data_IF_489565140620
#
_entry.id   IF_489565140620
#
_cell.length_a   1.000
_cell.length_b   1.000
_cell.length_c   1.000
_cell.angle_alpha   90.00
_cell.angle_beta   90.00
_cell.angle_gamma   90.00
#
_symmetry.space_group_name_H-M   'P 1'
#
loop_
_entity.id
_entity.type
_entity.pdbx_description
1 polymer ?
#
# COMPACT_ATOMS: atom_id res chain seq x y z
N UNK A 1 -17.95 -34.51 71.58
CA UNK A 1 -17.02 -34.02 70.54
C UNK A 1 -17.99 -33.22 69.64
N UNK A 2 -17.38 -31.85 69.20
CA UNK A 2 -18.49 -30.90 68.16
C UNK A 2 -17.66 -30.53 67.39
N UNK A 3 -18.14 -30.67 66.00
CA UNK A 3 -17.12 -29.92 64.52
C UNK A 3 -18.10 -29.61 64.18
N UNK A 4 -18.61 -28.61 63.84
CA UNK A 4 -17.92 -26.99 62.85
C UNK A 4 -17.47 -27.48 61.63
N UNK A 5 -18.27 -27.49 60.54
CA UNK A 5 -17.97 -25.86 60.25
C UNK A 5 -19.14 -25.21 59.12
N UNK A 6 -19.39 -24.06 58.79
CA UNK A 6 -20.40 -23.40 59.10
C UNK A 6 -20.59 -22.93 56.86
N UNK A 7 -21.95 -22.63 57.27
CA UNK A 7 -22.84 -22.31 56.25
C UNK A 7 -22.39 -20.32 55.80
N UNK A 8 -22.06 -19.90 54.38
CA UNK A 8 -22.03 -18.13 54.37
C UNK A 8 -22.60 -18.61 52.86
N UNK A 9 -24.40 -18.33 53.29
CA UNK A 9 -25.12 -16.96 52.65
C UNK A 9 -23.70 -16.00 51.55
N UNK A 10 -25.08 -16.25 50.24
CA UNK A 10 -24.27 -15.02 49.27
C UNK A 10 -25.70 -14.40 50.10
N UNK A 11 -25.69 -13.10 49.68
CA UNK A 11 -25.92 -11.94 49.22
C UNK A 11 -25.32 -10.21 49.90
N UNK A 12 -25.57 -9.51 48.28
CA UNK A 12 -25.63 -7.89 49.01
C UNK A 12 -24.28 -7.19 48.69
N UNK A 13 -23.99 -6.73 47.69
CA UNK A 13 -24.35 -5.32 47.48
C UNK A 13 -23.22 -4.24 48.76
N UNK A 14 -22.22 -3.60 47.36
CA UNK A 14 -21.52 -2.20 47.98
C UNK A 14 -21.25 -1.68 46.30
N UNK A 15 -21.51 -0.79 46.33
CA UNK A 15 -21.65 0.21 45.01
C UNK A 15 -19.94 0.45 44.55
N UNK A 16 -19.93 0.50 43.38
CA UNK A 16 -19.22 1.53 42.76
C UNK A 16 -19.99 2.03 41.39
N UNK A 17 -20.50 2.84 41.56
CA UNK A 17 -20.69 3.96 40.13
C UNK A 17 -19.17 4.61 39.96
N UNK A 18 -19.56 4.85 38.74
CA UNK A 18 -17.93 5.73 38.16
C UNK A 18 -16.60 4.86 37.42
N UNK A 19 -16.64 4.38 36.57
CA UNK A 19 -15.84 4.42 35.27
C UNK A 19 -16.42 3.79 33.86
N UNK A 20 -17.37 4.79 33.52
CA UNK A 20 -17.43 5.16 32.19
C UNK A 20 -16.16 6.05 31.73
N UNK A 21 -14.93 5.06 31.44
CA UNK A 21 -13.81 6.15 31.02
C UNK A 21 -14.51 6.07 29.61
N UNK A 22 -14.88 7.39 28.96
CA UNK A 22 -14.82 7.86 27.67
C UNK A 22 -13.27 7.94 27.51
N UNK A 23 -13.15 6.66 26.44
CA UNK A 23 -12.32 6.43 25.90
C UNK A 23 -12.75 6.66 24.61
N UNK A 24 -13.32 8.07 23.97
CA UNK A 24 -13.32 8.55 23.37
C UNK A 24 -11.97 8.80 23.19
N UNK A 25 -11.20 7.80 22.66
CA UNK A 25 -9.26 7.98 22.48
C UNK A 25 -9.37 9.33 21.79
N UNK A 26 -8.98 10.02 22.34
CA UNK A 26 -8.57 11.58 21.29
C UNK A 26 -7.26 10.67 20.61
N UNK A 27 -7.91 10.55 19.22
CA UNK A 27 -7.29 10.72 18.24
C UNK A 27 -6.53 12.16 18.28
N UNK A 28 -4.89 11.62 18.30
CA UNK A 28 -4.00 13.03 18.13
C UNK A 28 -4.48 13.34 16.67
N UNK A 29 -4.40 14.54 16.55
CA UNK A 29 -4.93 15.79 14.82
C UNK A 29 -3.43 15.07 13.80
N UNK A 30 -2.95 14.40 14.27
CA UNK A 30 -1.58 13.52 13.51
C UNK A 30 -2.52 12.16 12.90
N UNK A 31 -3.42 11.81 13.38
CA UNK A 31 -4.46 10.55 12.97
C UNK A 31 -4.98 10.91 11.40
N UNK A 32 -4.40 11.54 11.05
CA UNK A 32 -4.02 12.14 9.47
C UNK A 32 -4.97 11.32 8.74
N UNK A 33 -6.54 11.17 8.81
CA UNK A 33 -6.61 10.24 7.47
C UNK A 33 -5.78 9.31 6.08
N UNK A 34 -6.14 8.14 6.91
CA UNK A 34 -5.33 7.24 5.80
C UNK A 34 -6.45 7.53 4.64
N UNK A 35 -5.21 7.75 3.41
CA UNK A 35 -5.69 7.91 2.15
C UNK A 35 -6.49 6.38 1.53
N UNK A 36 -7.55 6.64 1.28
CA UNK A 36 -8.43 5.28 1.01
C UNK A 36 -8.26 4.85 -0.55
N UNK A 37 -7.79 3.74 -1.01
CA UNK A 37 -8.08 2.78 -2.40
C UNK A 37 -9.33 3.39 -3.18
N UNK A 38 -10.33 3.32 -2.07
CA UNK A 38 -11.55 3.43 -2.92
C UNK A 38 -11.99 4.96 -2.96
N UNK A 39 -11.30 6.06 -2.49
CA UNK A 39 -11.44 7.56 -2.58
C UNK A 39 -10.49 8.05 -3.63
N UNK A 40 -9.45 7.34 -4.22
CA UNK A 40 -8.68 7.21 -4.81
C UNK A 40 -9.06 7.04 -6.35
N UNK A 41 -9.51 5.89 -6.02
CA UNK A 41 -10.89 5.66 -7.42
C UNK A 41 -11.69 6.90 -7.68
N UNK A 42 -12.11 7.20 -7.03
CA UNK A 42 -13.57 7.94 -7.21
C UNK A 42 -13.35 8.94 -7.29
N UNK A 43 -11.48 9.92 -6.94
CA UNK A 43 -11.35 10.79 -8.15
C UNK A 43 -10.93 10.59 -9.55
N UNK A 44 -9.94 9.38 -9.23
CA UNK A 44 -9.45 9.31 -10.77
C UNK A 44 -10.37 9.70 -11.55
N UNK A 45 -11.78 8.81 -11.19
CA UNK A 45 -13.10 8.08 -11.99
C UNK A 45 -13.86 10.00 -12.36
N UNK A 46 -13.95 10.40 -11.34
CA UNK A 46 -14.24 11.85 -11.44
C UNK A 46 -13.70 12.64 -12.52
N UNK A 47 -12.70 12.33 -12.93
CA UNK A 47 -11.42 13.14 -14.16
C UNK A 47 -12.12 12.56 -15.50
N UNK A 48 -12.63 11.72 -15.59
CA UNK A 48 -13.32 10.86 -16.56
C UNK A 48 -14.43 11.87 -17.58
N UNK A 49 -15.02 12.84 -16.93
CA UNK A 49 -15.91 13.59 -17.40
C UNK A 49 -15.92 15.28 -17.66
N UNK A 50 -14.43 15.29 -17.11
CA UNK A 50 -13.80 16.84 -17.03
C UNK A 50 -13.21 16.87 -18.38
N UNK A 51 -13.62 18.30 -18.96
CA UNK A 51 -12.81 18.85 -20.19
C UNK A 51 -11.06 18.27 -20.29
N UNK A 52 -11.06 17.82 -21.51
CA UNK A 52 -9.44 17.86 -21.14
C UNK A 52 -8.89 16.01 -20.88
N UNK A 53 -9.91 15.36 -20.22
CA UNK A 53 -9.69 14.26 -19.90
C UNK A 53 -10.99 13.10 -20.33
N UNK A 54 -11.68 13.64 -21.22
CA UNK A 54 -12.62 12.27 -22.05
C UNK A 54 -12.55 11.09 -22.73
N UNK A 55 -12.60 10.55 -23.28
CA UNK A 55 -12.22 9.58 -24.30
C UNK A 55 -12.10 10.38 -25.50
N UNK A 56 -10.56 9.62 -25.97
CA UNK A 56 -10.66 9.93 -27.38
C UNK A 56 -10.31 11.74 -27.70
N UNK A 57 -9.96 12.40 -26.18
CA UNK A 57 -9.18 13.75 -26.13
C UNK A 57 -7.93 13.77 -26.81
N UNK A 58 -7.76 14.79 -28.02
CA UNK A 58 -6.47 15.01 -28.38
C UNK A 58 -5.12 15.09 -27.15
N UNK A 59 -4.21 14.35 -27.00
CA UNK A 59 -3.17 14.60 -26.14
C UNK A 59 -1.96 14.16 -26.95
N UNK A 60 -0.73 14.88 -26.89
CA UNK A 60 0.61 14.95 -27.21
C UNK A 60 1.98 15.31 -26.70
N UNK A 61 2.84 15.00 -27.01
CA UNK A 61 3.88 15.95 -26.10
C UNK A 61 4.02 17.39 -25.32
N UNK A 62 3.28 18.11 -26.53
CA UNK A 62 3.44 18.99 -26.30
C UNK A 62 2.30 19.35 -24.40
N UNK A 63 1.76 18.55 -24.45
CA UNK A 63 0.94 18.78 -23.48
C UNK A 63 1.80 18.51 -22.20
N UNK A 64 2.77 19.62 -21.39
CA UNK A 64 3.42 19.71 -20.10
C UNK A 64 2.27 19.74 -19.05
N UNK A 65 2.80 19.13 -17.94
CA UNK A 65 2.46 19.18 -16.72
C UNK A 65 3.73 19.18 -16.09
N UNK A 66 3.98 20.56 -14.94
CA UNK A 66 4.32 20.86 -13.93
C UNK A 66 3.98 20.91 -12.65
N UNK A 67 4.99 19.69 -11.91
CA UNK A 67 4.73 18.78 -10.28
C UNK A 67 4.42 20.17 -9.32
N UNK A 68 3.28 19.59 -8.51
CA UNK A 68 2.70 20.41 -7.66
C UNK A 68 3.29 20.03 -6.00
N UNK A 69 3.46 18.72 -6.17
CA UNK A 69 4.29 18.18 -5.48
C UNK A 69 5.44 17.84 -5.10
N UNK A 70 6.52 17.35 -4.14
CA UNK A 70 7.76 16.51 -4.39
C UNK A 70 7.81 15.24 -5.45
N UNK A 71 8.16 14.93 -6.08
CA UNK A 71 8.42 14.09 -7.62
C UNK A 71 10.03 13.61 -7.30
N UNK A 72 10.01 12.39 -6.65
CA UNK A 72 11.34 12.19 -6.42
C UNK A 72 12.50 12.70 -5.97
N UNK A 73 11.95 13.37 -5.07
CA UNK A 73 13.21 14.01 -4.06
C UNK A 73 13.08 15.59 -5.44
N UNK A 74 12.79 15.40 -6.17
CA UNK A 74 12.38 16.74 -6.79
C UNK A 74 10.95 17.81 -6.40
N UNK A 75 11.97 19.06 -5.84
CA UNK A 75 11.03 20.07 -5.11
C UNK A 75 9.91 20.12 -5.75
N UNK A 76 8.54 20.30 -5.71
CA UNK A 76 6.97 20.64 -6.38
C UNK A 76 7.66 22.41 -6.57
N UNK A 77 7.38 22.18 -8.50
CA UNK A 77 7.53 23.49 -8.97
C UNK A 77 8.85 23.07 -10.01
N UNK A 78 9.80 22.01 -9.90
CA UNK A 78 11.15 21.77 -10.52
C UNK A 78 11.48 20.80 -11.36
N UNK A 79 9.96 19.82 -11.63
CA UNK A 79 10.18 19.18 -12.60
C UNK A 79 8.68 18.74 -13.79
N UNK A 80 9.32 18.78 -14.72
CA UNK A 80 7.92 18.96 -16.04
C UNK A 80 8.33 17.50 -16.85
N UNK A 81 6.95 16.94 -16.49
CA UNK A 81 6.50 16.08 -17.72
C UNK A 81 5.76 16.57 -18.99
N UNK A 82 6.22 16.07 -19.99
CA UNK A 82 5.43 16.11 -21.23
C UNK A 82 4.58 14.65 -22.02
N UNK A 83 3.44 14.86 -22.54
CA UNK A 83 2.48 13.56 -22.79
C UNK A 83 1.78 12.84 -22.00
N UNK A 84 2.53 11.47 -22.40
CA UNK A 84 2.11 10.08 -21.02
C UNK A 84 2.56 10.37 -20.18
N UNK A 85 3.56 10.76 -19.88
CA UNK A 85 4.02 10.73 -18.62
C UNK A 85 3.64 12.51 -17.58
N UNK A 86 3.28 13.02 -18.06
CA UNK A 86 2.96 14.64 -17.90
C UNK A 86 1.44 14.22 -17.28
N UNK A 87 0.68 13.08 -18.32
CA UNK A 87 -0.75 13.24 -17.83
C UNK A 87 -0.63 12.18 -16.44
N UNK A 88 0.11 11.19 -16.08
CA UNK A 88 0.26 10.44 -15.29
C UNK A 88 0.39 10.83 -14.31
N UNK A 89 1.45 12.69 -14.24
CA UNK A 89 1.99 13.08 -13.08
C UNK A 89 0.79 13.70 -12.12
N UNK A 90 -0.13 14.33 -13.48
CA UNK A 90 -1.25 14.95 -12.91
C UNK A 90 -2.24 14.54 -12.16
N UNK A 91 -2.59 13.45 -13.19
CA UNK A 91 -3.60 12.02 -12.48
C UNK A 91 -2.86 12.02 -11.24
N UNK A 92 -1.46 11.64 -10.65
CA UNK A 92 -1.63 10.96 -9.59
C UNK A 92 -1.74 11.79 -8.72
N UNK A 93 -1.26 12.97 -8.80
CA UNK A 93 -1.27 14.14 -7.71
C UNK A 93 -2.82 14.95 -7.41
N UNK A 94 -3.42 15.11 -8.50
CA UNK A 94 -5.08 15.27 -8.39
C UNK A 94 -5.78 13.86 -7.53
N UNK A 95 -5.26 12.23 -7.70
CA UNK A 95 -5.92 11.31 -7.12
C UNK A 95 -5.57 11.41 -5.62
N UNK A 96 -3.88 11.72 -5.15
CA UNK A 96 -3.41 12.13 -3.80
C UNK A 96 -4.06 13.36 -3.24
N UNK A 97 -5.07 14.01 -3.75
CA UNK A 97 -5.51 15.99 -3.42
C UNK A 97 -4.18 16.54 -3.29
N UNK A 98 -3.12 16.45 -4.36
CA UNK A 98 -1.92 17.41 -4.07
C UNK A 98 -1.15 17.53 -2.73
N UNK A 99 -1.29 16.56 -1.61
CA UNK A 99 -1.01 16.51 -0.79
C UNK A 99 0.22 15.57 -0.14
N UNK A 100 0.16 13.93 -1.20
CA UNK A 100 1.64 13.40 -0.80
C UNK A 100 2.53 13.54 -2.20
N UNK A 101 3.97 13.15 -1.70
CA UNK A 101 5.36 13.03 -2.55
C UNK A 101 5.33 11.70 -2.97
N UNK A 102 5.23 11.85 -4.16
CA UNK A 102 5.46 10.86 -5.55
C UNK A 102 6.87 10.22 -5.37
N UNK A 103 7.63 8.98 -5.46
CA UNK A 103 8.24 8.53 -5.41
C UNK A 103 8.28 7.08 -6.67
N UNK A 104 9.29 6.97 -7.06
CA UNK A 104 10.07 5.80 -7.96
C UNK A 104 10.15 4.47 -7.52
N UNK A 105 9.42 3.66 -7.48
CA UNK A 105 10.15 2.17 -7.01
C UNK A 105 10.53 1.25 -8.34
N UNK A 106 11.57 0.73 -8.38
CA UNK A 106 12.27 -0.23 -9.25
C UNK A 106 10.80 -1.53 -9.70
N UNK A 107 10.42 -1.60 -10.83
CA UNK A 107 9.58 -2.32 -11.58
C UNK A 107 10.41 -3.82 -11.45
N UNK A 108 9.99 -4.24 -10.34
CA UNK A 108 10.53 -5.71 -10.48
C UNK A 108 9.31 -6.91 -10.47
N UNK A 109 8.85 -8.02 -10.92
CA UNK A 109 8.22 -8.96 -10.31
C UNK A 109 7.73 -8.89 -8.96
N UNK A 110 8.97 -8.77 -8.20
CA UNK A 110 8.67 -8.84 -6.50
C UNK A 110 7.68 -7.72 -6.44
N UNK A 111 8.07 -6.46 -7.08
CA UNK A 111 6.92 -5.21 -6.53
C UNK A 111 5.53 -5.22 -7.34
N UNK A 112 5.38 -6.25 -8.61
CA UNK A 112 3.83 -6.21 -9.13
C UNK A 112 2.92 -6.24 -7.88
N UNK A 113 2.64 -6.91 -6.53
CA UNK A 113 2.01 -7.06 -5.89
C UNK A 113 1.50 -5.70 -4.75
N UNK A 114 2.78 -4.96 -5.06
CA UNK A 114 2.33 -4.12 -3.97
C UNK A 114 1.65 -2.40 -4.60
N UNK A 115 1.56 -3.15 -6.28
CA UNK A 115 0.86 -2.07 -7.00
C UNK A 115 -0.35 -1.56 -6.45
N UNK A 116 -0.81 -0.65 -6.64
CA UNK A 116 -2.36 0.00 -5.64
C UNK A 116 -2.79 0.77 -6.88
N UNK A 117 -4.01 1.04 -6.34
CA UNK A 117 -4.74 2.15 -7.10
C UNK A 117 -4.35 3.51 -7.17
N UNK A 118 -4.48 4.53 -8.24
CA UNK A 118 -3.57 5.55 -8.76
C UNK A 118 -1.73 5.86 -8.87
N UNK A 119 -1.38 4.63 -8.62
CA UNK A 119 -0.04 4.63 -8.87
C UNK A 119 0.07 4.81 -10.78
N UNK A 120 1.20 5.07 -10.95
CA UNK A 120 2.14 5.46 -11.96
C UNK A 120 2.62 4.33 -12.59
N UNK A 121 2.52 3.74 -13.53
CA UNK A 121 3.56 2.66 -14.25
C UNK A 121 3.88 3.00 -15.36
N UNK A 122 5.20 2.81 -14.93
CA UNK A 122 6.27 2.88 -16.66
C UNK A 122 6.24 1.26 -17.36
N UNK A 123 6.20 1.84 -19.07
CA UNK A 123 6.02 0.93 -19.84
C UNK A 123 6.72 1.12 -21.01
N UNK A 124 6.22 -0.05 -22.00
CA UNK A 124 7.68 -0.20 -23.51
C UNK A 124 8.59 0.13 -22.90
N UNK A 125 9.57 -0.20 -22.16
CA UNK A 125 11.35 0.03 -21.77
C UNK A 125 11.19 1.54 -21.51
N UNK A 126 10.84 2.05 -20.46
CA UNK A 126 10.76 3.42 -20.21
C UNK A 126 10.32 4.78 -21.59
N UNK A 127 9.50 4.12 -22.08
CA UNK A 127 8.62 4.93 -23.41
C UNK A 127 7.22 5.44 -22.65
N UNK A 128 6.22 4.85 -22.13
CA UNK A 128 4.93 5.06 -22.02
C UNK A 128 4.92 4.92 -20.76
N UNK A 129 3.58 5.80 -20.23
CA UNK A 129 3.03 6.21 -18.66
C UNK A 129 1.50 5.77 -18.47
N UNK A 130 1.10 5.50 -17.61
CA UNK A 130 -0.37 4.70 -17.87
C UNK A 130 -0.31 5.49 -15.91
N UNK A 131 -1.81 5.40 -15.65
CA UNK A 131 -2.42 5.26 -13.93
C UNK A 131 -3.32 3.95 -14.06
N UNK A 132 -3.17 3.30 -12.95
CA UNK A 132 -3.84 2.49 -12.33
C UNK A 132 -5.06 2.98 -11.60
N UNK A 133 -6.66 2.56 -13.19
CA UNK A 133 -7.72 2.40 -12.14
C UNK A 133 -8.10 1.13 -11.43
N UNK A 134 -7.68 -0.03 -11.71
CA UNK A 134 -8.16 -0.96 -10.83
C UNK A 134 -7.38 -2.19 -10.88
N UNK A 135 -7.07 -3.02 -9.96
CA UNK A 135 -5.93 -4.09 -9.91
C UNK A 135 -7.01 -5.54 -9.92
N UNK A 136 -6.78 -6.13 -10.97
CA UNK A 136 -7.55 -7.35 -11.58
C UNK A 136 -7.11 -8.49 -10.52
N UNK A 137 -5.57 -8.49 -10.78
CA UNK A 137 -4.55 -9.59 -10.05
C UNK A 137 -3.20 -9.01 -9.92
N UNK A 138 -2.17 -9.49 -9.49
CA UNK A 138 -0.68 -9.13 -9.00
C UNK A 138 -0.11 -8.36 -10.39
N UNK A 139 -0.58 -8.68 -11.33
CA UNK A 139 0.38 -8.35 -12.51
C UNK A 139 -0.86 -7.91 -13.34
N UNK A 140 -2.10 -7.89 -13.32
CA UNK A 140 -3.09 -7.27 -13.93
C UNK A 140 -4.04 -6.15 -13.74
N UNK A 141 -3.30 -5.02 -14.14
CA UNK A 141 -4.02 -3.84 -13.79
C UNK A 141 -4.92 -3.25 -15.52
N UNK A 142 -5.97 -1.88 -14.80
CA UNK A 142 -7.13 -1.82 -15.87
C UNK A 142 -6.68 -0.12 -15.51
N UNK A 143 -6.18 0.39 -16.44
CA UNK A 143 -5.17 1.69 -16.64
C UNK A 143 -6.23 3.15 -17.22
N UNK A 144 -5.80 4.45 -17.14
CA UNK A 144 -6.02 5.42 -17.44
C UNK A 144 -5.07 5.67 -18.18
N UNK A 145 -4.76 6.35 -19.64
CA UNK A 145 -3.21 6.78 -19.80
C UNK A 145 -4.01 7.88 -21.05
N UNK A 146 -2.66 8.54 -21.51
CA UNK A 146 -2.82 10.00 -22.68
C UNK A 146 -1.46 9.48 -22.95
N UNK A 147 -1.75 10.25 -24.39
CA UNK A 147 -0.71 10.01 -25.83
C UNK A 147 -0.57 8.49 -26.22
N UNK A 148 -1.43 7.67 -25.83
CA UNK A 148 -1.32 6.38 -26.68
C UNK A 148 -2.07 6.76 -27.72
N UNK A 149 -1.74 6.61 -29.14
CA UNK A 149 -1.94 7.17 -30.19
C UNK A 149 -2.45 8.83 -30.31
N UNK A 150 -1.64 9.27 -29.20
CA UNK A 150 -2.08 10.61 -29.11
C UNK A 150 -3.57 11.24 -29.18
N UNK A 151 -3.92 10.49 -28.01
CA UNK A 151 -5.01 10.49 -27.27
C UNK A 151 -5.52 10.01 -26.00
N UNK A 152 -5.99 10.60 -25.06
CA UNK A 152 -6.03 10.46 -23.43
C UNK A 152 -7.51 8.76 -24.01
N UNK A 153 -7.53 7.66 -22.80
CA UNK A 153 -8.31 6.49 -23.53
C UNK A 153 -7.70 6.06 -21.93
N UNK A 154 -9.24 5.35 -21.63
CA UNK A 154 -9.85 4.98 -20.33
C UNK A 154 -10.11 3.19 -20.28
N UNK A 155 -9.49 2.58 -19.29
CA UNK A 155 -10.01 0.83 -19.30
C UNK A 155 -9.33 0.06 -19.97
N UNK A 156 -8.32 0.52 -20.36
CA UNK A 156 -7.05 -0.55 -21.09
C UNK A 156 -6.34 -1.88 -19.69
N UNK A 157 -7.26 -3.25 -20.14
CA UNK A 157 -5.93 -3.74 -19.32
C UNK A 157 -4.58 -4.77 -19.67
N UNK A 158 -4.13 -4.29 -18.86
CA UNK A 158 -2.20 -4.75 -19.37
C UNK A 158 -1.74 -5.71 -18.17
N UNK A 159 -1.03 -6.57 -18.69
CA UNK A 159 -0.54 -7.58 -17.92
C UNK A 159 0.83 -7.15 -17.90
N UNK A 160 1.58 -6.68 -16.71
CA UNK A 160 2.58 -6.09 -15.91
C UNK A 160 3.77 -6.82 -16.29
N UNK A 161 3.44 -8.32 -16.15
CA UNK A 161 4.51 -9.64 -16.22
C UNK A 161 4.90 -9.99 -17.38
N UNK A 162 3.83 -9.01 -18.60
CA UNK A 162 4.12 -9.55 -19.84
C UNK A 162 5.23 -9.09 -20.61
N UNK A 163 6.32 -9.61 -21.16
CA UNK A 163 7.81 -9.02 -21.08
C UNK A 163 7.60 -8.33 -22.74
N UNK A 164 7.01 -8.33 -23.58
CA UNK A 164 6.92 -7.39 -24.41
C UNK A 164 5.88 -5.72 -23.96
N UNK A 165 5.68 -5.59 -23.11
CA UNK A 165 4.99 -4.52 -22.53
C UNK A 165 5.80 -3.79 -21.73
N UNK A 166 7.31 -4.29 -21.64
CA UNK A 166 8.36 -3.61 -21.50
C UNK A 166 8.45 -2.81 -19.93
N UNK A 167 7.52 -3.63 -18.76
CA UNK A 167 7.57 -3.02 -17.25
C UNK A 167 8.98 -2.42 -16.70
N UNK A 168 8.84 -0.98 -16.51
CA UNK A 168 10.24 -0.41 -15.72
C UNK A 168 10.12 0.14 -14.56
N UNK A 169 8.98 0.46 -14.17
CA UNK A 169 9.30 1.80 -12.75
C UNK A 169 7.69 2.01 -12.22
N UNK A 170 7.25 1.49 -11.20
CA UNK A 170 6.33 2.37 -10.30
C UNK A 170 6.30 3.44 -10.25
N UNK A 171 5.74 4.46 -10.22
CA UNK A 171 5.79 5.33 -9.51
C UNK A 171 4.60 6.02 -8.21
N UNK A 172 4.71 6.05 -7.49
CA UNK A 172 3.66 5.84 -5.83
C UNK A 172 3.41 6.99 -5.53
N UNK A 173 2.13 7.33 -4.79
CA UNK A 173 2.11 8.47 -3.58
C UNK A 173 1.61 8.00 -2.50
N UNK A 174 1.23 7.02 -2.49
CA UNK A 174 0.71 5.94 -0.98
C UNK A 174 1.89 6.07 -0.02
N UNK A 175 2.43 6.32 0.89
CA UNK A 175 3.03 6.27 1.90
C UNK A 175 3.89 5.41 1.78
N UNK A 176 4.95 5.23 1.80
CA UNK A 176 5.62 4.16 2.26
C UNK A 176 5.18 3.95 3.53
N UNK A 177 4.47 2.83 3.40
CA UNK A 177 3.94 1.83 4.75
C UNK A 177 5.85 2.05 6.17
N UNK A 178 5.83 2.98 6.33
CA UNK A 178 7.19 3.26 7.52
C UNK A 178 6.33 2.34 8.55
N UNK A 179 6.49 1.00 7.83
CA UNK A 179 6.80 -0.34 8.59
C UNK A 179 7.70 -1.72 8.75
N UNK A 180 8.95 -0.81 8.61
CA UNK A 180 9.77 -1.63 8.87
C UNK A 180 9.67 -2.73 10.24
N UNK A 181 8.83 -3.68 10.29
CA UNK A 181 8.88 -4.73 11.31
C UNK A 181 10.26 -5.08 11.17
N UNK A 182 11.25 -4.93 11.50
CA UNK A 182 12.70 -5.57 11.53
C UNK A 182 12.15 -7.13 11.92
N UNK A 183 12.33 -8.19 11.15
CA UNK A 183 11.96 -9.44 10.97
C UNK A 183 13.34 -10.17 11.29
N UNK A 184 13.69 -10.00 12.23
CA UNK A 184 14.79 -11.42 12.41
C UNK A 184 14.22 -12.57 12.42
N UNK A 185 14.15 -12.90 10.87
CA UNK A 185 13.77 -14.50 10.66
C UNK A 185 15.17 -15.01 10.29
N UNK A 186 15.97 -15.58 11.33
CA UNK A 186 17.12 -16.70 11.44
C UNK A 186 16.67 -18.08 10.77
N UNK A 187 16.17 -17.94 9.95
CA UNK A 187 16.60 -19.38 8.96
C UNK A 187 18.03 -19.79 8.88
N UNK A 188 17.96 -20.58 10.13
CA UNK A 188 19.34 -21.35 10.20
C UNK A 188 19.24 -22.83 9.33
N UNK A 189 19.41 -22.60 7.72
CA UNK A 189 19.44 -23.72 6.99
C UNK A 189 18.36 -24.48 6.00
N UNK A 190 18.25 -24.07 4.68
CA UNK A 190 17.28 -24.19 4.13
C UNK A 190 16.54 -25.47 4.36
N UNK A 191 16.72 -26.77 5.20
CA UNK A 191 15.49 -27.53 5.34
C UNK A 191 14.98 -27.82 6.42
N UNK A 192 15.03 -26.91 7.23
CA UNK A 192 14.53 -26.93 8.92
C UNK A 192 13.72 -25.96 9.36
N UNK A 193 12.36 -26.30 9.98
CA UNK A 193 11.54 -25.81 10.54
C UNK A 193 11.79 -24.67 11.07
N UNK A 194 11.06 -23.78 11.14
CA UNK A 194 10.99 -22.19 11.52
C UNK A 194 10.82 -22.65 12.89
N UNK A 195 11.68 -22.08 13.90
CA UNK A 195 11.64 -22.55 15.52
C UNK A 195 11.15 -21.49 16.06
N UNK A 196 11.02 -20.26 15.44
CA UNK A 196 10.41 -18.93 16.11
C UNK A 196 10.51 -17.52 15.35
N UNK A 197 9.29 -16.92 15.16
CA UNK A 197 8.75 -15.56 14.48
C UNK A 197 8.66 -14.68 15.72
N UNK A 198 9.10 -13.33 15.79
CA UNK A 198 9.13 -12.33 16.14
C UNK A 198 8.75 -11.42 15.59
N UNK A 199 7.72 -10.12 15.63
CA UNK A 199 6.84 -9.73 14.89
C UNK A 199 7.36 -8.13 15.96
N UNK A 200 7.60 -7.15 15.13
CA UNK A 200 8.01 -5.87 16.19
C UNK A 200 7.05 -4.78 15.47
N UNK A 201 6.88 -3.95 16.38
CA UNK A 201 6.57 -2.42 15.75
C UNK A 201 7.29 -1.04 15.54
N UNK A 202 7.53 -0.05 14.59
CA UNK A 202 8.18 0.49 14.47
C UNK A 202 9.05 0.71 15.52
N UNK A 203 8.24 1.40 16.82
CA UNK A 203 9.38 1.67 17.80
C UNK A 203 10.34 0.87 18.58
N UNK A 204 10.43 -0.81 17.89
CA UNK A 204 11.02 -1.90 18.25
C UNK A 204 10.45 -2.64 19.41
N UNK A 205 9.12 -2.64 19.89
CA UNK A 205 8.34 -3.33 20.49
C UNK A 205 7.95 -4.34 20.20
N UNK A 206 8.07 -5.46 20.21
CA UNK A 206 7.47 -6.93 20.21
C UNK A 206 6.21 -6.76 20.38
N UNK A 207 5.30 -7.19 18.91
CA UNK A 207 3.96 -6.84 19.13
C UNK A 207 3.67 -8.72 18.76
N UNK A 208 4.19 -9.31 18.55
CA UNK A 208 3.78 -10.76 18.22
C UNK A 208 4.70 -11.52 18.53
N UNK A 209 5.08 -12.93 19.38
CA UNK A 209 6.17 -13.84 18.71
C UNK A 209 5.48 -15.35 19.23
N UNK A 210 5.69 -16.08 17.96
CA UNK A 210 5.24 -17.61 17.72
C UNK A 210 6.46 -18.11 17.81
N UNK A 211 6.33 -19.03 19.07
CA UNK A 211 7.57 -19.97 19.45
C UNK A 211 6.81 -21.09 19.43
N UNK A 212 7.25 -21.59 18.03
CA UNK A 212 6.48 -22.83 17.31
C UNK A 212 7.35 -23.47 16.50
N UNK A 213 8.30 -24.54 16.78
CA UNK A 213 8.73 -25.62 16.23
C UNK A 213 7.72 -26.30 14.57
N UNK A 214 8.70 -26.10 13.82
CA UNK A 214 7.28 -27.18 12.30
C UNK A 214 7.01 -25.88 11.73
N UNK A 215 6.75 -24.61 11.52
CA UNK A 215 6.43 -23.49 10.98
C UNK A 215 6.23 -23.80 9.11
N UNK A 216 5.53 -23.68 8.63
CA UNK A 216 5.78 -23.48 7.36
C UNK A 216 5.80 -21.93 6.94
N UNK A 217 6.20 -21.57 5.67
CA UNK A 217 6.03 -20.08 5.65
C UNK A 217 4.70 -19.92 5.15
N UNK A 218 3.90 -20.92 4.76
CA UNK A 218 2.25 -20.81 4.68
C UNK A 218 1.15 -20.96 5.64
N UNK A 219 1.94 -21.07 6.82
CA UNK A 219 1.51 -21.21 8.53
C UNK A 219 1.86 -19.89 8.68
N UNK A 220 2.96 -19.09 8.51
CA UNK A 220 3.25 -17.68 9.03
C UNK A 220 2.68 -17.25 8.55
N UNK A 221 2.13 -16.97 7.05
CA UNK A 221 0.98 -16.47 6.49
C UNK A 221 -0.11 -16.05 6.66
N UNK A 222 -0.46 -17.10 7.17
CA UNK A 222 -2.02 -17.52 7.33
C UNK A 222 -2.32 -16.70 8.97
N UNK A 223 -1.06 -16.27 9.56
CA UNK A 223 -1.05 -15.98 11.08
C UNK A 223 -0.77 -14.51 10.89
N UNK A 224 -0.82 -13.68 10.05
CA UNK A 224 -0.51 -12.38 9.69
C UNK A 224 -1.80 -11.99 9.84
N UNK A 225 -2.08 -10.80 9.75
CA UNK A 225 -3.09 -9.70 9.59
C UNK A 225 -4.16 -9.87 8.31
N UNK A 226 -5.33 -9.51 8.23
CA UNK A 226 -5.50 -9.68 6.78
C UNK A 226 -4.85 -7.90 5.80
N UNK A 227 -4.39 -8.38 5.02
CA UNK A 227 -3.61 -7.16 4.04
C UNK A 227 -2.23 -7.55 4.36
N UNK A 228 -1.17 -7.99 5.56
CA UNK A 228 -0.54 -8.34 5.30
C UNK A 228 0.16 -9.76 4.60
N UNK A 229 1.70 -9.34 3.99
CA UNK A 229 2.49 -10.44 2.82
C UNK A 229 3.86 -10.39 3.18
N UNK A 230 4.84 -11.65 2.79
CA UNK A 230 5.99 -11.34 3.37
C UNK A 230 6.99 -11.03 1.60
N UNK A 231 8.00 -10.70 1.87
CA UNK A 231 8.63 -10.59 0.74
C UNK A 231 10.10 -11.26 0.98
N UNK A 232 10.62 -11.92 0.20
CA UNK A 232 12.18 -12.29 0.33
C UNK A 232 13.36 -11.30 0.11
N UNK A 233 14.35 -10.80 1.39
CA UNK A 233 14.68 -10.05 0.92
C UNK A 233 16.35 -10.66 1.00
N UNK A 234 16.44 -11.78 1.16
CA UNK A 234 18.18 -12.52 1.15
C UNK A 234 18.04 -13.65 1.23
N UNK A 235 18.83 -14.70 0.66
CA UNK A 235 19.14 -16.31 1.59
C UNK A 235 18.57 -16.26 2.95
N UNK A 236 17.78 -16.33 3.27
CA UNK A 236 16.89 -16.34 4.85
C UNK A 236 16.35 -15.47 5.61
N UNK A 237 15.96 -14.53 4.92
CA UNK A 237 15.06 -12.88 5.87
C UNK A 237 13.96 -12.52 4.94
N UNK A 238 12.87 -12.32 5.61
CA UNK A 238 11.56 -12.29 4.82
C UNK A 238 11.19 -10.87 5.70
N UNK A 239 10.67 -9.59 5.17
CA UNK A 239 10.42 -8.76 6.00
C UNK A 239 8.95 -8.62 5.33
N UNK A 240 7.34 -8.45 6.19
CA UNK A 240 6.55 -8.41 6.21
C UNK A 240 5.85 -7.13 6.00
N UNK A 241 5.23 -6.89 5.03
CA UNK A 241 4.49 -5.75 4.23
C UNK A 241 2.93 -5.74 4.71
N UNK A 242 2.43 -4.38 4.38
CA UNK A 242 1.36 -4.09 4.94
C UNK A 242 0.36 -3.64 3.47
N UNK A 243 -0.69 -4.22 3.02
CA UNK A 243 -1.37 -3.82 1.68
C UNK A 243 -2.00 -2.73 1.48
N UNK A 244 -2.45 -2.67 2.91
CA UNK A 244 -3.48 -1.09 3.50
C UNK A 244 -2.88 0.04 2.99
#
# INVERSE_FOLDING_TARGET
MKNQYAWRSIKGLHRVILSLIVIASILPSWAQTSLNEQEVYNRLISRKTQEGYTEGTPWDNSHLYKNKVTFDGIPAGYYTGGGCFGFMMDMMEYASNYEYPIRIIEGTYDNLPVIRVGDGVRLNNDGHSVVVLEKISDHKVIVAEANYGGKVHWGREIDLAAEYNGFTNIATFWPEVSNTIATGITDLDNDSPIREVRIYSLNGTQIKHIQQTGLSIKTVLSELPKGFYLVKEATKTYKVYNGE
#
